data_IF_515086485899
#
_entry.id   IF_515086485899
#
_cell.length_a   1.000
_cell.length_b   1.000
_cell.length_c   1.000
_cell.angle_alpha   90.00
_cell.angle_beta   90.00
_cell.angle_gamma   90.00
#
_symmetry.space_group_name_H-M   'P 1'
#
loop_
_entity.id
_entity.type
_entity.pdbx_description
1 polymer ?
#
# COMPACT_ATOMS: atom_id res chain seq x y z
N UNK A 1 -4.00 -7.83 -6.56
CA UNK A 1 -2.70 -8.07 -6.69
C UNK A 1 -1.97 -8.34 -5.31
N UNK A 2 -2.64 -7.07 -4.50
CA UNK A 2 -1.59 -7.30 -3.06
C UNK A 2 -2.60 -9.10 -2.21
N UNK A 3 -3.21 -9.11 -1.98
CA UNK A 3 -3.99 -9.83 -1.69
C UNK A 3 -3.64 -11.40 -1.67
N UNK A 4 -2.83 -11.52 -3.53
CA UNK A 4 -2.87 -12.89 -4.07
C UNK A 4 -1.78 -12.93 -3.50
N UNK A 5 -0.90 -11.92 -3.37
CA UNK A 5 0.77 -11.81 -3.46
C UNK A 5 1.12 -11.96 -1.62
N UNK A 6 0.18 -11.72 -0.55
CA UNK A 6 0.11 -11.53 0.62
C UNK A 6 -0.25 -13.10 1.26
N UNK A 7 -1.14 -13.56 0.46
CA UNK A 7 -1.64 -14.97 0.44
C UNK A 7 -0.38 -16.09 0.02
N UNK A 8 0.19 -15.96 -1.39
CA UNK A 8 1.34 -16.68 -1.63
C UNK A 8 2.42 -16.88 -0.92
N UNK A 9 2.98 -15.57 -0.15
CA UNK A 9 3.37 -15.41 0.62
C UNK A 9 3.27 -16.31 1.95
N UNK A 10 2.25 -16.48 2.61
CA UNK A 10 1.54 -17.04 3.66
C UNK A 10 1.27 -16.03 5.23
N UNK A 11 1.06 -15.07 4.21
CA UNK A 11 0.50 -13.42 5.57
C UNK A 11 -0.57 -13.72 5.83
N UNK A 12 -1.58 -14.18 4.63
CA UNK A 12 -3.14 -14.40 5.19
C UNK A 12 -3.19 -15.62 4.45
N UNK A 13 -4.55 -15.76 4.75
CA UNK A 13 -4.53 -17.64 4.95
C UNK A 13 -6.61 -17.96 4.51
N UNK A 14 -7.29 -16.23 4.09
CA UNK A 14 -8.27 -16.00 3.53
C UNK A 14 -8.18 -15.05 2.60
N UNK A 15 -8.25 -15.45 1.30
CA UNK A 15 -8.22 -13.80 0.09
C UNK A 15 -9.69 -13.60 0.38
N UNK A 16 -10.55 -13.76 1.12
CA UNK A 16 -11.55 -13.19 1.20
C UNK A 16 -12.00 -12.34 2.63
N UNK A 17 -10.96 -12.39 3.54
CA UNK A 17 -11.12 -12.23 5.02
C UNK A 17 -10.50 -10.68 4.67
N UNK A 18 -11.62 -9.71 4.68
CA UNK A 18 -11.12 -8.18 4.84
C UNK A 18 -10.24 -8.16 5.75
N UNK A 19 -10.18 -8.72 7.06
CA UNK A 19 -9.59 -7.79 8.16
C UNK A 19 -8.31 -8.29 8.08
N UNK A 20 -8.04 -9.59 7.72
CA UNK A 20 -6.27 -10.34 6.70
C UNK A 20 -5.60 -9.64 6.30
N UNK A 21 -6.85 -8.75 5.17
CA UNK A 21 -5.92 -8.38 4.27
C UNK A 21 -5.63 -6.79 5.03
N UNK A 22 -6.51 -5.96 5.64
CA UNK A 22 -6.86 -4.66 6.35
C UNK A 22 -5.55 -4.88 7.18
N UNK A 23 -4.94 -5.89 7.67
CA UNK A 23 -3.59 -6.02 8.39
C UNK A 23 -2.49 -5.44 8.20
N UNK A 24 -1.80 -5.38 6.64
CA UNK A 24 -0.94 -5.03 6.04
C UNK A 24 -1.11 -4.22 5.53
N UNK A 25 -2.27 -3.37 5.04
CA UNK A 25 -2.89 -2.45 4.11
C UNK A 25 -3.21 -1.07 4.71
N UNK A 26 -2.34 -0.23 5.46
CA UNK A 26 -2.08 0.72 6.44
C UNK A 26 -3.05 1.81 6.27
N UNK A 27 -2.60 2.04 5.09
CA UNK A 27 -2.78 3.32 4.43
C UNK A 27 -3.80 3.47 3.12
N UNK A 28 -4.37 4.78 3.07
CA UNK A 28 -5.38 4.97 1.78
C UNK A 28 -4.41 4.66 0.37
N UNK A 29 -4.92 4.18 -0.63
CA UNK A 29 -3.86 3.58 -2.11
C UNK A 29 -3.79 4.41 -2.74
N UNK A 30 -4.39 5.90 -2.50
CA UNK A 30 -5.06 7.02 -3.28
C UNK A 30 -4.98 7.98 -3.23
N UNK A 31 -4.81 9.49 -3.78
CA UNK A 31 -5.27 10.93 -3.07
C UNK A 31 -5.07 11.54 -4.32
N UNK A 32 -5.74 12.82 -4.32
CA UNK A 32 -6.18 13.87 -5.69
C UNK A 32 -4.60 14.46 -5.33
N UNK A 33 -4.16 14.82 -6.55
CA UNK A 33 -2.48 15.82 -6.42
C UNK A 33 -3.17 17.02 -6.56
N UNK A 34 -2.76 18.30 -6.98
CA UNK A 34 -3.48 19.68 -6.89
C UNK A 34 -2.71 20.57 -6.14
N UNK A 35 -2.91 21.88 -6.22
CA UNK A 35 -2.17 22.91 -5.47
C UNK A 35 -1.40 21.71 -3.85
N UNK A 36 -1.98 21.38 -3.52
CA UNK A 36 -1.43 20.38 -2.12
C UNK A 36 -1.15 18.27 -2.95
N UNK A 37 0.09 18.29 -2.07
CA UNK A 37 0.25 16.77 -2.75
C UNK A 37 -0.86 15.85 -2.09
N UNK A 38 -1.61 15.91 -0.99
CA UNK A 38 -2.62 15.53 -0.52
C UNK A 38 -3.83 16.56 -0.40
N UNK A 39 -4.02 16.95 -2.11
CA UNK A 39 -5.25 17.95 -2.21
C UNK A 39 -6.61 17.33 -1.52
N UNK A 40 -7.48 18.20 -1.53
CA UNK A 40 -8.74 18.50 -0.82
C UNK A 40 -9.87 17.54 -2.56
N UNK A 41 -10.59 16.50 -1.38
CA UNK A 41 -11.75 15.95 -2.74
C UNK A 41 -12.57 14.67 -1.66
N UNK A 42 -13.40 14.50 -2.34
CA UNK A 42 -14.15 13.44 -1.59
C UNK A 42 -13.87 11.38 -2.09
N UNK A 43 -13.17 11.32 -1.19
CA UNK A 43 -12.72 9.99 -1.53
C UNK A 43 -13.67 9.01 -1.37
N UNK A 44 -15.09 9.71 -0.58
CA UNK A 44 -15.80 8.05 -0.75
C UNK A 44 -16.02 7.91 0.86
N UNK A 45 -15.50 8.31 1.64
CA UNK A 45 -15.60 7.72 3.29
C UNK A 45 -16.93 7.66 3.84
N UNK A 46 -16.98 7.09 4.49
CA UNK A 46 -18.26 6.29 5.66
C UNK A 46 -19.42 6.03 4.73
N UNK A 47 -19.38 4.75 3.96
CA UNK A 47 -20.50 4.42 2.76
C UNK A 47 -20.95 5.64 1.93
N UNK A 48 -20.07 6.30 1.61
CA UNK A 48 -20.70 7.22 -0.06
C UNK A 48 -19.52 6.73 -0.73
N UNK A 49 -20.41 6.58 -2.02
CA UNK A 49 -19.03 6.77 -3.37
C UNK A 49 -18.50 7.20 -3.55
N UNK A 50 -16.51 8.07 -3.49
CA UNK A 50 -16.29 9.02 -4.14
C UNK A 50 -16.71 9.65 -5.13
N UNK A 51 -16.49 10.56 -5.75
CA UNK A 51 -16.24 11.64 -6.35
C UNK A 51 -16.20 11.02 -7.95
N UNK A 52 -17.27 11.02 -8.94
CA UNK A 52 -16.57 10.30 -10.33
C UNK A 52 -15.27 11.56 -10.70
N UNK A 53 -14.72 10.32 -11.06
CA UNK A 53 -13.13 11.14 -11.84
C UNK A 53 -13.73 11.22 -13.09
N UNK A 54 -13.24 12.85 -13.57
CA UNK A 54 -13.36 13.65 -14.65
C UNK A 54 -12.19 13.96 -15.32
N UNK A 55 -11.98 13.76 -16.62
CA UNK A 55 -10.70 14.44 -17.21
C UNK A 55 -10.40 15.52 -16.98
N UNK A 56 -9.23 16.04 -16.90
CA UNK A 56 -8.17 16.64 -15.89
C UNK A 56 -7.86 16.75 -14.70
N UNK A 57 -8.33 15.50 -13.73
CA UNK A 57 -7.90 15.17 -12.58
C UNK A 57 -6.70 14.20 -12.92
N UNK A 58 -5.75 14.09 -11.64
CA UNK A 58 -4.85 13.97 -11.43
C UNK A 58 -4.85 13.04 -10.17
N UNK A 59 -4.62 11.87 -9.89
CA UNK A 59 -4.34 11.47 -8.41
C UNK A 59 -3.60 10.17 -8.41
N UNK A 60 -2.80 9.87 -7.32
CA UNK A 60 -1.87 8.65 -6.96
C UNK A 60 -2.46 7.19 -7.27
N UNK A 61 -2.02 6.17 -7.44
CA UNK A 61 -1.96 4.72 -7.02
C UNK A 61 -1.10 4.44 -6.45
N UNK A 62 -0.65 3.92 -5.47
CA UNK A 62 0.58 4.08 -4.45
C UNK A 62 0.38 2.45 -2.95
N UNK A 63 -0.46 1.58 -3.76
CA UNK A 63 -0.38 0.28 -2.85
C UNK A 63 1.01 0.31 -2.24
N UNK A 64 0.93 -0.01 -0.99
CA UNK A 64 1.72 -0.04 0.10
C UNK A 64 1.84 -1.43 1.11
N UNK A 65 2.60 -1.92 1.56
CA UNK A 65 2.83 -3.19 2.63
C UNK A 65 3.83 -2.81 3.20
N UNK A 66 3.56 -3.03 4.52
CA UNK A 66 4.51 -2.54 5.55
C UNK A 66 4.45 -3.69 6.71
N UNK A 67 5.53 -3.81 7.37
CA UNK A 67 5.76 -4.77 8.54
C UNK A 67 6.35 -4.30 9.93
N UNK A 68 5.45 -3.56 10.09
CA UNK A 68 6.43 -2.59 11.41
C UNK A 68 6.50 -3.78 12.47
N UNK A 69 7.45 -3.62 13.55
CA UNK A 69 7.15 -4.42 14.39
C UNK A 69 6.13 -4.89 15.56
N UNK A 70 5.72 -3.96 15.86
CA UNK A 70 4.69 -4.28 16.58
C UNK A 70 3.22 -4.20 15.81
N UNK A 71 3.41 -4.61 14.69
CA UNK A 71 2.14 -5.01 13.89
C UNK A 71 1.05 -5.59 14.61
N UNK A 72 1.42 -6.86 15.01
CA UNK A 72 0.11 -8.38 15.33
C UNK A 72 0.27 -7.49 16.64
N UNK A 73 0.89 -7.16 17.72
CA UNK A 73 0.51 -6.63 19.41
C UNK A 73 -0.70 -5.72 19.04
N UNK A 74 -1.07 -4.90 17.83
CA UNK A 74 -2.37 -4.08 17.63
C UNK A 74 -3.38 -4.49 17.21
N UNK A 75 -3.10 -6.13 16.63
CA UNK A 75 -4.71 -6.79 15.84
C UNK A 75 -5.30 -6.76 17.03
N UNK A 76 -5.77 -7.49 18.33
CA UNK A 76 -6.93 -6.94 19.35
C UNK A 76 -6.99 -5.69 19.58
N UNK A 77 -6.69 -4.08 19.33
CA UNK A 77 -6.85 -2.96 19.47
C UNK A 77 -7.78 -2.48 18.14
N UNK A 78 -7.53 -2.98 17.21
CA UNK A 78 -7.69 -2.70 15.76
C UNK A 78 -8.82 -3.35 15.35
N UNK A 79 -9.10 -4.89 15.63
CA UNK A 79 -10.09 -5.42 15.07
C UNK A 79 -10.73 -6.11 16.24
N UNK A 80 -10.71 -6.38 17.38
CA UNK A 80 -11.53 -6.91 18.62
C UNK A 80 -12.64 -6.48 18.71
N UNK A 81 -13.50 -5.25 18.20
CA UNK A 81 -14.64 -5.26 17.67
C UNK A 81 -15.73 -5.73 17.14
N UNK A 82 -14.83 -6.19 15.95
CA UNK A 82 -15.73 -7.19 14.83
C UNK A 82 -15.02 -8.65 13.84
N UNK A 83 -14.11 -8.91 15.39
CA UNK A 83 -14.06 -10.34 14.63
C UNK A 83 -13.40 -10.59 16.28
N UNK A 84 -13.19 -12.25 16.60
CA UNK A 84 -13.23 -13.06 17.92
C UNK A 84 -11.94 -13.12 18.17
N UNK A 85 -11.71 -12.70 19.71
CA UNK A 85 -10.70 -13.00 19.94
C UNK A 85 -9.76 -13.77 19.88
N UNK A 86 -10.18 -14.74 19.86
CA UNK A 86 -9.57 -16.50 19.70
C UNK A 86 -9.28 -16.73 18.01
N UNK A 87 -9.99 -15.74 17.04
CA UNK A 87 -9.87 -15.98 15.77
C UNK A 87 -8.48 -15.25 15.67
N UNK A 88 -8.39 -14.02 16.13
CA UNK A 88 -7.17 -13.13 16.33
C UNK A 88 -5.95 -13.61 16.57
N UNK A 89 -6.25 -14.68 17.97
CA UNK A 89 -5.01 -15.06 18.93
C UNK A 89 -4.67 -16.49 17.96
N UNK A 90 -5.30 -17.19 16.77
CA UNK A 90 -4.67 -18.68 16.08
C UNK A 90 -4.58 -17.47 14.68
N UNK A 91 -4.59 -16.53 14.48
CA UNK A 91 -4.14 -16.07 13.10
C UNK A 91 -2.71 -15.29 13.54
N UNK A 92 -2.54 -14.42 14.60
CA UNK A 92 -1.39 -14.33 15.39
C UNK A 92 -0.34 -15.66 15.04
N UNK A 93 -0.72 -16.44 16.29
CA UNK A 93 0.29 -17.88 16.49
C UNK A 93 0.80 -18.50 14.92
N UNK A 94 -0.16 -18.85 14.21
CA UNK A 94 -0.28 -18.92 12.51
C UNK A 94 0.61 -18.40 11.85
N UNK A 95 0.67 -17.01 11.91
CA UNK A 95 1.39 -15.94 10.65
C UNK A 95 2.63 -15.51 11.35
N UNK A 96 3.03 -15.17 13.24
CA UNK A 96 4.00 -14.76 13.02
C UNK A 96 5.55 -15.79 12.81
N UNK A 97 5.52 -17.06 12.52
CA UNK A 97 6.78 -17.39 11.92
C UNK A 97 7.25 -16.66 10.52
N UNK A 98 5.94 -16.73 9.74
CA UNK A 98 6.33 -15.75 8.20
C UNK A 98 6.59 -14.40 8.45
N UNK A 99 5.75 -13.88 9.34
CA UNK A 99 5.57 -12.34 9.67
C UNK A 99 7.34 -11.77 9.78
N UNK A 100 7.53 -12.32 10.96
CA UNK A 100 9.44 -12.29 11.63
C UNK A 100 10.63 -11.79 10.40
N UNK A 101 9.89 -12.84 9.37
CA UNK A 101 10.92 -12.83 8.12
C UNK A 101 11.08 -11.34 7.52
N UNK A 102 10.15 -10.65 7.87
CA UNK A 102 9.78 -9.32 7.26
C UNK A 102 9.36 -8.29 7.52
N UNK A 103 9.80 -8.39 9.28
CA UNK A 103 10.01 -7.33 10.41
C UNK A 103 10.91 -6.30 9.64
N UNK A 104 10.56 -4.92 9.82
CA UNK A 104 11.27 -3.31 9.51
C UNK A 104 11.32 -3.57 8.21
N UNK A 105 10.73 -4.47 7.17
CA UNK A 105 10.55 -4.11 5.51
C UNK A 105 9.21 -3.59 5.30
N UNK A 106 9.17 -2.55 5.06
CA UNK A 106 7.91 -1.18 3.65
C UNK A 106 8.53 -0.92 2.63
N UNK A 107 7.30 -1.11 1.52
CA UNK A 107 7.45 -0.83 0.19
C UNK A 107 6.18 -0.39 -0.40
N UNK A 108 6.33 0.88 -0.97
CA UNK A 108 5.28 1.49 -1.69
C UNK A 108 5.70 1.03 -3.23
N UNK A 109 5.20 0.86 -4.01
CA UNK A 109 5.19 1.95 -5.45
C UNK A 109 4.28 2.61 -6.10
N UNK A 110 4.60 3.76 -6.19
CA UNK A 110 3.35 5.27 -6.65
C UNK A 110 3.91 5.50 -7.58
N UNK A 111 2.63 5.51 -8.57
CA UNK A 111 2.17 6.67 -9.84
C UNK A 111 1.27 7.82 -9.85
N UNK A 112 1.57 8.75 -10.11
CA UNK A 112 0.55 10.01 -10.62
C UNK A 112 -0.01 9.49 -12.14
N UNK A 113 -1.27 9.59 -12.03
CA UNK A 113 -2.13 9.54 -12.80
C UNK A 113 -3.29 10.47 -13.08
N UNK A 114 -3.07 10.82 -14.82
CA UNK A 114 -3.70 11.72 -15.29
C UNK A 114 -5.06 11.19 -15.29
N UNK A 115 -6.51 11.68 -15.26
CA UNK A 115 -7.58 11.22 -15.62
C UNK A 115 -7.85 11.80 -17.27
N UNK A 116 -7.67 11.28 -18.48
CA UNK A 116 -8.26 11.91 -19.12
C UNK A 116 -9.64 11.58 -19.97
N UNK A 117 -9.84 12.22 -21.46
CA UNK A 117 -11.69 12.37 -21.95
C UNK A 117 -12.30 10.34 -22.14
N UNK A 118 -10.41 9.92 -22.24
CA UNK A 118 -11.29 8.10 -22.81
C UNK A 118 -10.50 7.05 -21.94
N UNK A 119 -9.31 7.67 -20.79
CA UNK A 119 -9.03 6.93 -20.16
C UNK A 119 -8.35 7.31 -18.98
N UNK A 120 -6.89 6.71 -19.35
CA UNK A 120 -5.24 7.51 -17.94
C UNK A 120 -4.53 7.42 -19.01
N UNK A 121 -3.26 8.42 -18.39
CA UNK A 121 -2.56 8.74 -18.74
C UNK A 121 -1.33 8.42 -17.45
N UNK A 122 -0.18 7.41 -17.37
CA UNK A 122 0.61 7.67 -15.98
C UNK A 122 1.77 8.46 -16.32
N UNK A 123 1.78 9.51 -15.55
CA UNK A 123 2.63 11.07 -15.80
C UNK A 123 4.00 10.44 -15.18
N UNK A 124 4.18 9.26 -14.44
CA UNK A 124 5.33 8.90 -13.54
C UNK A 124 6.01 7.61 -14.36
N UNK A 125 5.56 7.14 -15.49
CA UNK A 125 5.73 5.83 -15.85
C UNK A 125 7.16 5.81 -16.48
N UNK A 126 8.19 6.61 -16.73
CA UNK A 126 9.82 6.59 -16.88
C UNK A 126 10.32 6.50 -14.91
N UNK A 127 9.52 6.85 -13.89
CA UNK A 127 10.40 6.13 -12.34
C UNK A 127 10.41 4.84 -13.21
N UNK A 128 11.51 4.59 -12.19
CA UNK A 128 11.72 2.78 -12.11
C UNK A 128 10.98 2.30 -10.73
N UNK A 129 10.28 1.20 -11.49
CA UNK A 129 9.79 0.08 -10.24
C UNK A 129 9.49 -1.20 -10.28
N UNK A 130 10.43 -1.83 -11.27
CA UNK A 130 11.10 -3.27 -11.45
C UNK A 130 12.41 -3.38 -10.65
N UNK A 131 12.42 -4.30 -10.01
CA UNK A 131 14.05 -4.36 -8.98
C UNK A 131 14.91 -4.02 -9.78
N UNK A 132 15.29 -4.71 -10.63
CA UNK A 132 16.33 -4.80 -11.58
C UNK A 132 17.16 -3.10 -12.17
N UNK A 133 15.51 -2.34 -12.48
CA UNK A 133 16.17 -0.78 -13.27
C UNK A 133 15.67 -0.05 -11.76
N UNK A 134 15.70 -0.61 -10.56
CA UNK A 134 15.63 0.42 -9.41
C UNK A 134 17.27 0.00 -9.00
N UNK A 135 17.41 -1.54 -8.57
CA UNK A 135 19.05 -1.71 -8.34
C UNK A 135 20.00 -1.35 -9.39
N UNK A 136 19.71 -1.09 -10.70
CA UNK A 136 20.69 -0.66 -12.08
C UNK A 136 21.21 1.08 -11.84
N UNK A 137 19.72 2.31 -11.63
CA UNK A 137 19.69 3.12 -10.66
C UNK A 137 20.28 3.51 -9.69
N UNK A 138 20.29 2.99 -8.71
CA UNK A 138 21.43 2.54 -7.46
C UNK A 138 22.58 2.95 -7.22
N UNK A 139 23.43 2.00 -8.74
CA UNK A 139 24.62 1.59 -8.70
C UNK A 139 25.17 2.85 -9.29
N UNK A 140 24.33 3.44 -10.10
CA UNK A 140 25.01 5.04 -10.80
C UNK A 140 25.67 5.91 -9.32
N UNK A 141 26.66 6.69 -9.94
CA UNK A 141 27.36 7.47 -9.13
C UNK A 141 25.78 8.67 -8.89
N UNK A 142 25.71 8.74 -7.54
CA UNK A 142 24.61 10.28 -7.34
C UNK A 142 25.29 11.29 -7.59
N UNK A 143 24.48 12.47 -8.35
CA UNK A 143 24.80 13.50 -9.22
C UNK A 143 24.98 14.52 -7.71
N UNK A 144 24.52 13.94 -6.64
CA UNK A 144 24.55 15.04 -5.61
C UNK A 144 26.08 14.18 -4.76
N UNK A 145 26.39 13.35 -4.90
CA UNK A 145 27.70 12.89 -4.45
C UNK A 145 28.58 13.99 -4.65
N UNK A 146 28.67 15.39 -3.69
CA UNK A 146 29.82 16.17 -3.58
C UNK A 146 30.96 15.27 -2.78
N UNK A 147 31.82 15.51 -3.71
CA UNK A 147 33.07 15.03 -3.45
C UNK A 147 33.81 15.60 -2.35
N UNK A 148 33.88 15.02 -1.12
CA UNK A 148 34.85 16.10 -0.17
C UNK A 148 36.34 16.04 -0.49
#
# INVERSE_FOLDING_TARGET
>A
IIVKGLFKLGLIFDVNSKWQRDIFVLYPNSHYLGLDVHDVGDYGMRKRSGRSLKAGMVLTIEPGIYFHPQLLNTLHHRFGKRVDKDDIARYISKVKPVFEKYIGIGVRIEDDVLITATGNEVLSKRVPKEIAAIEGAMRGKSRFNLSN
#
